data_IF_057673471146
#
_entry.id   IF_057673471146
#
_cell.length_a   1.000
_cell.length_b   1.000
_cell.length_c   1.000
_cell.angle_alpha   90.00
_cell.angle_beta   90.00
_cell.angle_gamma   90.00
#
_symmetry.space_group_name_H-M   'P 1'
#
loop_
_entity.id
_entity.type
_entity.pdbx_description
1 polymer ?
#
# COMPACT_ATOMS: atom_id res chain seq x y z
N UNK A 1 -13.66 -11.08 -6.75
CA UNK A 1 -12.89 -10.10 -5.46
C UNK A 1 -14.68 -9.87 -4.41
N UNK A 2 -15.11 -11.19 -3.96
CA UNK A 2 -16.50 -11.17 -3.27
C UNK A 2 -16.75 -9.41 -2.62
N UNK A 3 -15.66 -9.41 -1.68
CA UNK A 3 -15.68 -8.22 -0.62
C UNK A 3 -15.50 -7.00 -1.46
N UNK A 4 -14.45 -6.91 -2.36
CA UNK A 4 -14.66 -5.60 -3.60
C UNK A 4 -15.82 -5.46 -4.01
N UNK A 5 -16.95 -6.12 -4.65
CA UNK A 5 -18.29 -6.34 -5.52
C UNK A 5 -19.04 -5.70 -4.24
N UNK A 6 -19.19 -6.05 -3.50
CA UNK A 6 -19.93 -6.00 -2.19
C UNK A 6 -19.55 -4.32 -1.54
N UNK A 7 -18.69 -3.64 -1.61
CA UNK A 7 -18.12 -2.35 -1.20
C UNK A 7 -18.23 -1.59 -2.62
N UNK A 8 -18.33 -1.52 -3.87
CA UNK A 8 -18.97 -1.00 -4.97
C UNK A 8 -20.36 -0.83 -5.05
N UNK A 9 -21.03 -2.23 -5.07
CA UNK A 9 -22.56 -2.13 -4.79
C UNK A 9 -23.34 -1.55 -3.60
N UNK A 10 -22.02 -1.57 -2.98
CA UNK A 10 -22.83 -0.44 -1.85
C UNK A 10 -22.06 1.26 -1.56
N UNK A 11 -21.59 1.61 -2.52
CA UNK A 11 -20.92 2.54 -3.15
C UNK A 11 -20.18 3.45 -1.93
N UNK A 12 -19.38 2.37 -1.36
CA UNK A 12 -17.98 2.94 -0.85
C UNK A 12 -17.26 2.79 -0.96
N UNK A 13 -16.29 4.16 -0.04
CA UNK A 13 -14.69 4.19 -1.37
C UNK A 13 -14.03 3.37 -0.66
N UNK A 14 -12.94 2.61 -0.86
CA UNK A 14 -12.16 2.03 -0.81
C UNK A 14 -10.59 2.05 -1.42
N UNK A 15 -9.77 2.16 -0.78
CA UNK A 15 -8.07 1.08 -1.24
C UNK A 15 -8.10 -0.15 -1.52
N UNK A 16 -7.02 -0.48 -2.31
CA UNK A 16 -6.73 -1.56 -2.60
C UNK A 16 -5.21 -1.91 -3.35
N UNK A 17 -4.58 -2.96 -2.66
CA UNK A 17 -2.75 -2.66 -2.78
C UNK A 17 -3.02 -3.81 -3.90
N UNK A 18 -2.73 -4.08 -4.55
CA UNK A 18 -2.24 -5.67 -5.34
C UNK A 18 -0.79 -6.00 -5.90
N UNK A 19 -0.42 -7.09 -4.98
CA UNK A 19 0.83 -7.57 -6.01
C UNK A 19 0.72 -8.77 -6.47
N UNK A 20 1.25 -8.02 -8.01
CA UNK A 20 0.91 -9.13 -8.86
C UNK A 20 2.00 -10.41 -8.87
N UNK A 21 2.02 -11.93 -9.34
CA UNK A 21 2.46 -12.93 -9.14
C UNK A 21 3.02 -12.90 -8.39
N UNK A 22 3.06 -12.71 -6.87
CA UNK A 22 3.15 -13.21 -4.92
C UNK A 22 1.96 -13.43 -4.57
N UNK A 23 2.74 -15.03 -3.71
CA UNK A 23 1.68 -15.37 -2.64
C UNK A 23 1.30 -14.81 -1.38
N UNK A 24 0.69 -15.51 0.08
CA UNK A 24 0.65 -14.64 0.62
C UNK A 24 1.26 -13.89 1.51
N UNK A 25 3.17 -13.89 0.99
CA UNK A 25 3.99 -12.74 1.45
C UNK A 25 3.77 -11.75 1.09
N UNK A 26 4.78 -10.81 1.52
CA UNK A 26 5.34 -9.45 0.55
C UNK A 26 6.39 -9.79 -0.39
N UNK A 27 7.58 -10.61 0.12
CA UNK A 27 8.67 -11.40 -0.81
C UNK A 27 9.33 -9.62 -1.26
N UNK A 28 9.67 -9.90 -2.74
CA UNK A 28 10.26 -9.14 -3.31
C UNK A 28 10.04 -7.77 -3.26
N UNK A 29 8.36 -7.33 -2.65
CA UNK A 29 7.74 -5.87 -2.46
C UNK A 29 7.48 -5.81 -1.19
N UNK A 30 7.92 -6.33 0.22
CA UNK A 30 8.73 -6.20 1.29
C UNK A 30 8.72 -4.66 1.60
N UNK A 31 9.90 -3.69 0.98
CA UNK A 31 10.05 -2.88 1.17
C UNK A 31 9.20 -1.78 0.39
N UNK A 32 8.61 -1.81 -0.87
CA UNK A 32 7.11 -1.22 -1.47
C UNK A 32 5.84 -0.98 -0.99
N UNK A 33 5.98 -2.25 0.08
CA UNK A 33 4.65 -2.67 0.84
C UNK A 33 4.92 -1.75 2.15
N UNK A 34 5.85 -1.48 2.76
CA UNK A 34 6.29 -0.71 3.83
C UNK A 34 6.20 0.40 3.32
N UNK A 35 6.65 1.03 2.54
CA UNK A 35 6.67 2.76 2.02
C UNK A 35 4.95 3.03 1.78
N UNK A 36 4.12 2.13 0.81
CA UNK A 36 3.30 2.20 0.65
C UNK A 36 2.18 2.31 2.05
N UNK A 37 2.38 1.42 2.76
CA UNK A 37 1.50 1.92 4.10
C UNK A 37 1.96 2.56 5.39
N UNK A 38 3.54 3.06 5.24
CA UNK A 38 4.16 4.50 5.73
C UNK A 38 3.25 5.68 5.39
N UNK A 39 3.31 5.75 3.65
CA UNK A 39 3.20 6.80 2.89
C UNK A 39 1.19 7.37 2.98
N UNK A 40 0.11 5.73 3.28
CA UNK A 40 -0.90 6.17 3.63
C UNK A 40 -1.39 6.85 5.14
N UNK A 41 -0.37 6.20 5.97
CA UNK A 41 -0.46 7.14 7.80
C UNK A 41 -0.09 8.30 7.30
N UNK A 42 0.88 8.87 7.02
CA UNK A 42 1.28 10.05 6.41
C UNK A 42 0.26 11.12 5.53
N UNK A 43 -0.16 9.97 4.74
CA UNK A 43 -2.01 11.19 4.42
C UNK A 43 -2.78 11.37 4.75
N UNK A 44 -3.41 9.74 5.65
CA UNK A 44 -4.58 9.87 6.22
C UNK A 44 -4.77 10.52 7.82
N UNK A 45 -3.67 9.88 8.75
CA UNK A 45 -3.28 9.94 9.83
C UNK A 45 -2.71 11.51 10.17
N UNK A 46 -1.56 11.63 9.97
CA UNK A 46 -0.63 12.89 10.12
C UNK A 46 -1.24 14.16 9.22
N UNK A 47 -1.87 14.07 8.31
CA UNK A 47 -2.73 15.04 7.38
C UNK A 47 -1.47 15.55 6.63
N UNK A 48 0.00 15.35 5.90
CA UNK A 48 1.30 15.91 5.79
C UNK A 48 1.26 14.67 4.38
N UNK A 49 1.92 15.09 3.46
CA UNK A 49 2.70 14.85 2.13
C UNK A 49 3.82 13.71 2.31
N UNK A 50 3.47 12.45 2.16
CA UNK A 50 4.57 11.53 2.51
C UNK A 50 5.97 11.82 1.13
N UNK A 51 7.09 11.52 1.29
CA UNK A 51 8.04 11.84 0.92
C UNK A 51 8.18 11.08 -0.87
N UNK A 52 8.34 11.81 -1.72
CA UNK A 52 8.44 10.65 -3.31
C UNK A 52 9.17 10.19 -2.98
N UNK A 53 9.00 8.88 -3.58
CA UNK A 53 9.63 7.96 -4.04
C UNK A 53 10.84 7.60 -2.99
N UNK A 54 10.02 7.88 -2.01
CA UNK A 54 11.68 7.20 -0.49
C UNK A 54 11.73 5.86 -1.00
N UNK A 55 13.34 5.52 -1.01
CA UNK A 55 13.71 4.47 -0.93
C UNK A 55 13.49 3.76 0.32
N UNK A 56 12.82 2.49 0.49
CA UNK A 56 12.93 1.99 1.64
C UNK A 56 14.22 1.37 1.48
N UNK A 57 15.16 0.67 2.65
CA UNK A 57 16.44 -0.12 3.01
C UNK A 57 17.18 0.00 2.99
N UNK A 58 17.44 1.90 2.69
CA UNK A 58 18.76 1.96 2.14
C UNK A 58 20.02 1.40 1.77
N UNK A 59 20.88 1.17 0.26
CA UNK A 59 22.14 1.04 -0.38
C UNK A 59 22.58 -0.06 0.94
N UNK A 60 22.59 -1.48 0.78
CA UNK A 60 23.44 -2.02 0.99
C UNK A 60 24.71 -1.90 -0.33
N UNK A 61 25.84 -0.97 0.12
CA UNK A 61 26.79 -1.40 -0.36
C UNK A 61 27.43 -2.83 -0.85
#
# INVERSE_FOLDING_TARGET
MLVVDALIKANRTFDLLLFPNNVHTFGAFDFYMTRRRWDYFVTNLLNATPPKDYQMGGARN
#
